data_IF_909320490957
#
_entry.id   IF_909320490957
#
_cell.length_a   1.000
_cell.length_b   1.000
_cell.length_c   1.000
_cell.angle_alpha   90.00
_cell.angle_beta   90.00
_cell.angle_gamma   90.00
#
_symmetry.space_group_name_H-M   'P 1'
#
loop_
_entity.id
_entity.type
_entity.pdbx_description
1 polymer ?
#
# COMPACT_ATOMS: atom_id res chain seq x y z
N UNK A 1 3.32 -55.13 -7.91
CA UNK A 1 3.26 -53.77 -8.99
C UNK A 1 1.82 -53.20 -8.23
N UNK A 2 2.15 -52.18 -7.65
CA UNK A 2 1.31 -50.84 -6.89
C UNK A 2 1.34 -50.00 -7.12
N UNK A 3 0.26 -49.70 -8.34
CA UNK A 3 0.11 -48.47 -9.14
C UNK A 3 -0.56 -47.55 -8.14
N UNK A 4 -0.94 -47.39 -7.31
CA UNK A 4 -1.36 -46.51 -6.41
C UNK A 4 -0.20 -44.93 -5.86
N UNK A 5 0.69 -45.54 -5.81
CA UNK A 5 1.89 -44.63 -5.28
C UNK A 5 2.05 -42.93 -6.09
N UNK A 6 2.34 -43.00 -7.31
CA UNK A 6 2.51 -42.42 -8.11
C UNK A 6 1.17 -41.76 -8.35
N UNK A 7 -0.29 -42.01 -8.36
CA UNK A 7 -1.29 -41.23 -8.62
C UNK A 7 -1.58 -40.06 -7.24
N UNK A 8 -1.07 -40.93 -6.29
CA UNK A 8 -1.31 -39.95 -5.17
C UNK A 8 -0.25 -38.63 -5.54
N UNK A 9 0.88 -38.80 -5.66
CA UNK A 9 2.14 -37.49 -5.35
C UNK A 9 1.71 -36.75 -6.39
N UNK A 10 1.13 -37.11 -7.75
CA UNK A 10 0.79 -36.08 -9.07
C UNK A 10 -0.40 -35.35 -8.51
N UNK A 11 -1.42 -35.87 -7.15
CA UNK A 11 -2.79 -35.11 -6.74
C UNK A 11 -2.19 -34.55 -6.07
N UNK A 12 -1.04 -34.62 -4.90
CA UNK A 12 -0.31 -33.42 -4.20
C UNK A 12 -0.04 -32.51 -4.66
N UNK A 13 0.98 -32.82 -6.02
CA UNK A 13 1.57 -31.77 -6.37
C UNK A 13 0.37 -30.55 -7.49
N UNK A 14 -0.59 -31.48 -7.77
CA UNK A 14 -1.78 -30.38 -8.63
C UNK A 14 -2.35 -29.42 -7.72
N UNK A 15 -2.62 -29.94 -6.24
CA UNK A 15 -3.03 -29.10 -5.24
C UNK A 15 -2.18 -28.28 -4.88
N UNK A 16 -0.97 -28.30 -4.50
CA UNK A 16 0.26 -27.04 -4.61
C UNK A 16 0.77 -26.14 -5.62
N UNK A 17 0.77 -26.50 -7.04
CA UNK A 17 0.82 -25.48 -8.11
C UNK A 17 -0.56 -25.06 -8.22
N UNK A 18 -1.82 -25.58 -8.06
CA UNK A 18 -3.38 -24.59 -7.93
C UNK A 18 -3.12 -23.40 -6.96
N UNK A 19 -2.21 -23.39 -6.04
CA UNK A 19 -2.31 -21.70 -5.25
C UNK A 19 -1.13 -21.21 -6.14
N UNK A 20 -1.90 -20.16 -6.17
CA UNK A 20 -1.43 -18.93 -7.03
C UNK A 20 -0.65 -18.25 -6.04
N UNK A 21 0.59 -17.52 -5.66
CA UNK A 21 1.43 -16.98 -4.46
C UNK A 21 0.47 -15.56 -4.03
N UNK A 22 0.32 -15.49 -2.98
CA UNK A 22 -0.45 -14.66 -1.71
C UNK A 22 -0.30 -13.09 -2.51
N UNK A 23 0.59 -12.74 -3.44
CA UNK A 23 0.86 -11.32 -4.21
C UNK A 23 -0.26 -11.44 -5.57
N UNK A 24 -0.26 -12.39 -5.95
CA UNK A 24 -0.91 -12.14 -7.11
C UNK A 24 -2.60 -11.72 -6.88
N UNK A 25 -3.02 -12.61 -5.51
CA UNK A 25 -4.77 -12.64 -5.47
C UNK A 25 -5.06 -11.25 -4.22
N UNK A 26 -3.60 -11.18 -3.42
CA UNK A 26 -4.43 -9.84 -2.54
C UNK A 26 -3.89 -8.60 -2.30
N UNK A 27 -2.73 -8.56 -3.86
CA UNK A 27 -2.44 -7.36 -3.90
C UNK A 27 -3.26 -6.38 -4.96
N UNK A 28 -3.57 -5.13 -4.82
CA UNK A 28 -4.34 -4.31 -5.84
C UNK A 28 -3.45 -3.44 -6.68
N UNK A 29 -3.70 -3.62 -7.76
CA UNK A 29 -2.53 -2.24 -8.48
C UNK A 29 -3.14 -0.78 -8.17
N UNK A 30 -2.35 0.24 -7.83
CA UNK A 30 -2.68 1.43 -8.19
C UNK A 30 -3.83 2.05 -9.20
N UNK A 31 -4.57 2.74 -9.27
CA UNK A 31 -5.48 3.20 -10.21
C UNK A 31 -3.88 4.24 -11.01
N UNK A 32 -4.31 4.24 -12.86
CA UNK A 32 -3.60 5.10 -13.44
C UNK A 32 -3.32 6.53 -13.13
N UNK A 33 -2.24 7.07 -12.70
CA UNK A 33 -2.08 8.73 -12.42
C UNK A 33 -3.46 9.46 -13.20
N UNK A 34 -3.67 8.83 -14.45
CA UNK A 34 -4.81 10.16 -15.29
C UNK A 34 -6.35 9.79 -14.24
N UNK A 35 -6.61 8.89 -13.59
CA UNK A 35 -7.50 8.33 -12.65
C UNK A 35 -7.11 8.78 -11.33
N UNK A 36 -6.42 9.67 -11.00
CA UNK A 36 -6.22 10.01 -9.45
C UNK A 36 -7.18 11.04 -9.07
N UNK A 37 -7.56 11.31 -8.30
CA UNK A 37 -8.54 12.29 -7.80
C UNK A 37 -8.37 12.89 -6.18
N UNK A 38 -8.30 13.85 -5.78
CA UNK A 38 -7.84 14.74 -4.92
C UNK A 38 -8.98 14.74 -3.75
N UNK A 39 -10.36 14.22 -3.89
CA UNK A 39 -11.41 13.89 -3.28
C UNK A 39 -11.35 12.20 -2.90
N UNK A 40 -10.80 11.61 -3.68
CA UNK A 40 -10.26 9.75 -3.47
C UNK A 40 -9.23 9.57 -3.07
N UNK A 41 -8.73 9.02 -1.76
CA UNK A 41 -7.31 8.70 -1.94
C UNK A 41 -7.64 7.17 -2.72
N UNK A 42 -5.95 7.11 -3.02
CA UNK A 42 -6.12 5.70 -4.06
C UNK A 42 -6.22 4.26 -3.39
N UNK A 43 -6.80 3.23 -3.22
CA UNK A 43 -7.54 1.98 -3.07
C UNK A 43 -6.74 1.61 -3.88
N UNK A 44 -5.48 1.16 -3.48
CA UNK A 44 -4.37 0.14 -3.69
C UNK A 44 -3.48 -0.62 -2.05
N UNK A 45 -2.80 -1.67 -2.83
CA UNK A 45 -1.94 -2.67 -1.52
C UNK A 45 -0.26 -1.69 -1.58
N UNK A 46 0.14 -1.19 -0.60
CA UNK A 46 1.48 -0.99 -0.24
C UNK A 46 1.86 -1.72 0.68
N UNK A 47 1.30 -2.84 1.51
CA UNK A 47 1.89 -4.18 2.67
C UNK A 47 2.70 -4.61 1.84
N UNK A 48 3.99 -4.87 2.76
CA UNK A 48 4.71 -5.91 2.04
C UNK A 48 4.57 -7.28 2.52
N UNK A 49 3.65 -7.66 3.22
CA UNK A 49 3.23 -8.88 3.80
C UNK A 49 3.37 -9.99 2.79
N UNK A 50 2.15 -9.89 1.70
CA UNK A 50 2.20 -10.67 0.91
C UNK A 50 3.42 -11.01 0.22
N UNK A 51 4.23 -10.42 -0.19
CA UNK A 51 5.61 -10.41 -0.89
C UNK A 51 6.73 -10.80 -0.19
N UNK A 52 6.39 -10.75 1.00
CA UNK A 52 7.08 -11.43 2.13
C UNK A 52 6.82 -12.94 2.62
N UNK A 53 5.78 -13.44 2.44
CA UNK A 53 5.51 -14.62 2.14
C UNK A 53 5.14 -15.16 0.97
N UNK A 54 5.66 -14.74 -0.08
CA UNK A 54 5.54 -15.54 -1.04
C UNK A 54 7.43 -15.63 -1.03
N UNK A 55 8.20 -14.93 -0.76
CA UNK A 55 9.26 -14.89 -0.56
C UNK A 55 10.10 -15.95 -0.10
N UNK A 56 9.24 -16.19 0.97
CA UNK A 56 9.24 -17.38 2.28
C UNK A 56 8.92 -18.71 1.22
N UNK A 57 8.19 -18.79 0.74
CA UNK A 57 7.26 -19.99 0.04
C UNK A 57 8.78 -20.33 -0.81
N UNK A 58 9.37 -19.63 -1.82
CA UNK A 58 9.98 -19.55 -2.80
C UNK A 58 11.76 -20.48 -2.13
N UNK A 59 12.01 -19.40 -0.54
CA UNK A 59 12.81 -19.80 -0.38
C UNK A 59 12.99 -21.72 0.56
N UNK A 60 11.51 -21.89 0.88
CA UNK A 60 11.09 -23.41 1.36
C UNK A 60 11.22 -24.47 0.40
N UNK A 61 11.08 -24.00 -0.72
CA UNK A 61 10.29 -24.74 -1.96
C UNK A 61 12.08 -25.06 -2.49
N UNK A 62 12.70 -24.17 -2.14
CA UNK A 62 14.39 -24.69 -3.08
C UNK A 62 15.05 -25.00 -1.89
N UNK A 63 14.79 -24.78 -0.94
CA UNK A 63 15.80 -25.84 0.11
C UNK A 63 14.86 -27.05 0.12
N UNK A 64 13.37 -27.25 -0.18
CA UNK A 64 13.27 -29.04 -0.17
C UNK A 64 13.16 -29.40 -1.12
N UNK A 65 13.35 -28.85 -2.50
CA UNK A 65 14.23 -29.45 -3.13
C UNK A 65 15.77 -29.76 -3.71
N UNK A 66 16.71 -29.20 -2.88
CA UNK A 66 18.02 -29.43 -2.26
C UNK A 66 17.71 -30.29 -1.86
N UNK A 67 17.13 -30.71 -0.70
CA UNK A 67 17.05 -31.55 0.25
C UNK A 67 16.90 -32.96 0.02
N UNK A 68 15.61 -33.42 -1.37
CA UNK A 68 15.45 -33.99 -1.91
C UNK A 68 16.70 -34.72 -2.86
N UNK A 69 17.50 -33.77 -3.66
CA UNK A 69 17.95 -34.20 -4.19
C UNK A 69 19.39 -34.62 -3.22
N UNK A 70 19.80 -34.31 -2.22
CA UNK A 70 20.97 -34.70 -1.25
C UNK A 70 20.33 -35.78 -0.71
N UNK A 71 19.01 -36.58 -0.33
CA UNK A 71 18.82 -37.77 0.00
C UNK A 71 18.77 -38.96 -0.89
N UNK A 72 18.47 -38.69 -2.19
CA UNK A 72 18.52 -39.16 -4.26
C UNK A 72 19.87 -39.93 -3.82
N UNK A 73 20.89 -38.37 -3.64
CA UNK A 73 22.31 -39.30 -4.34
C UNK A 73 23.14 -39.84 -3.02
N UNK A 74 22.60 -39.75 -1.78
CA UNK A 74 23.27 -40.38 -0.28
C UNK A 74 22.10 -42.12 -0.31
N UNK A 75 20.64 -41.85 -1.04
CA UNK A 75 20.53 -42.95 -0.96
C UNK A 75 20.76 -44.28 -2.32
N UNK A 76 21.43 -43.53 -2.85
CA UNK A 76 21.52 -44.67 -4.12
C UNK A 76 20.58 -45.44 -5.36
N UNK A 77 19.96 -44.82 -4.95
CA UNK A 77 18.38 -46.04 -5.10
C UNK A 77 17.11 -45.09 -5.98
N UNK A 78 17.32 -43.59 -5.89
CA UNK A 78 16.72 -42.99 -6.45
C UNK A 78 16.67 -43.35 -7.91
N UNK A 79 15.41 -43.62 -8.64
CA UNK A 79 15.33 -43.52 -9.88
C UNK A 79 15.36 -42.36 -10.73
N UNK A 80 16.12 -41.86 -11.66
CA UNK A 80 16.07 -40.84 -12.44
C UNK A 80 14.81 -39.75 -12.59
N UNK A 81 13.45 -40.72 -12.98
CA UNK A 81 11.91 -40.60 -12.74
C UNK A 81 11.65 -39.83 -11.85
N UNK A 82 11.91 -39.69 -10.65
CA UNK A 82 11.93 -39.40 -9.28
C UNK A 82 12.24 -38.60 -9.19
N UNK A 83 13.46 -38.19 -9.57
CA UNK A 83 14.54 -37.12 -9.04
C UNK A 83 14.29 -35.99 -10.53
N UNK A 84 13.75 -36.34 -11.05
CA UNK A 84 13.15 -35.28 -12.59
C UNK A 84 11.97 -34.79 -11.71
N UNK A 85 11.18 -35.88 -11.53
CA UNK A 85 10.01 -35.04 -11.32
C UNK A 85 9.96 -34.03 -9.99
N UNK A 86 10.67 -34.52 -8.58
CA UNK A 86 11.15 -33.32 -7.79
C UNK A 86 11.55 -32.32 -7.99
N UNK A 87 12.64 -32.21 -8.75
CA UNK A 87 13.41 -31.15 -9.85
C UNK A 87 12.11 -30.39 -10.31
N UNK A 88 11.78 -30.55 -10.72
CA UNK A 88 10.34 -29.58 -11.70
C UNK A 88 9.41 -29.45 -11.09
N UNK A 89 9.11 -30.10 -9.95
CA UNK A 89 8.07 -29.56 -8.78
C UNK A 89 8.64 -28.32 -8.21
N UNK A 90 9.80 -29.07 -7.34
CA UNK A 90 9.77 -27.70 -6.82
C UNK A 90 10.93 -26.47 -7.28
N UNK A 91 11.22 -26.68 -8.07
CA UNK A 91 11.83 -25.42 -8.93
C UNK A 91 10.72 -24.97 -9.51
N UNK A 92 9.44 -25.45 -10.61
CA UNK A 92 8.55 -24.51 -10.60
C UNK A 92 7.50 -23.86 -9.62
N UNK A 93 7.81 -24.28 -8.48
CA UNK A 93 7.08 -23.47 -7.65
C UNK A 93 7.80 -22.71 -7.17
N UNK A 94 9.44 -23.13 -7.02
CA UNK A 94 10.13 -21.67 -6.46
C UNK A 94 10.32 -20.75 -7.64
N UNK A 95 10.31 -20.39 -8.86
CA UNK A 95 9.80 -19.90 -10.13
C UNK A 95 8.47 -18.81 -9.64
N UNK A 96 7.25 -20.41 -9.51
CA UNK A 96 6.13 -18.93 -9.10
C UNK A 96 6.06 -18.15 -7.90
N UNK A 97 6.64 -18.62 -7.36
CA UNK A 97 6.57 -18.00 -5.53
C UNK A 97 7.82 -16.41 -5.70
N UNK A 98 8.59 -16.75 -6.47
CA UNK A 98 9.87 -15.39 -6.75
C UNK A 98 8.95 -14.74 -7.59
N UNK A 99 8.59 -14.93 -8.82
CA UNK A 99 7.41 -13.82 -9.98
C UNK A 99 6.66 -13.40 -8.97
N UNK A 100 5.78 -14.05 -8.22
CA UNK A 100 4.87 -13.48 -7.46
C UNK A 100 5.29 -12.31 -6.61
N UNK A 101 6.47 -12.84 -5.95
CA UNK A 101 7.08 -11.63 -4.30
C UNK A 101 7.63 -10.77 -5.42
N UNK A 102 8.38 -10.31 -6.38
CA UNK A 102 8.60 -9.76 -6.96
C UNK A 102 7.89 -8.83 -7.83
N UNK A 103 6.66 -9.24 -8.09
CA UNK A 103 5.30 -8.64 -8.48
C UNK A 103 4.62 -7.73 -7.39
N UNK A 104 4.89 -8.31 -6.55
CA UNK A 104 3.94 -7.86 -5.38
C UNK A 104 4.71 -6.59 -4.69
N UNK A 105 6.36 -6.63 -4.61
CA UNK A 105 7.21 -5.60 -4.48
C UNK A 105 6.55 -4.52 -5.59
N UNK A 106 6.93 -4.96 -6.61
CA UNK A 106 6.24 -3.80 -7.65
C UNK A 106 5.25 -3.39 -7.92
N UNK A 107 3.87 -4.11 -7.15
CA UNK A 107 2.69 -2.86 -6.76
C UNK A 107 2.81 -2.57 -5.71
N UNK A 108 3.50 -3.22 -4.43
CA UNK A 108 3.53 -1.67 -3.50
C UNK A 108 4.61 -0.67 -3.23
N UNK A 109 5.22 -0.81 -4.36
CA UNK A 109 6.24 0.33 -4.81
C UNK A 109 5.10 1.36 -5.80
N UNK A 110 4.57 0.94 -6.46
CA UNK A 110 3.68 1.84 -7.32
C UNK A 110 2.76 2.25 -6.41
N UNK A 111 1.91 1.72 -5.79
CA UNK A 111 0.97 1.96 -4.68
C UNK A 111 1.33 3.48 -3.65
N UNK A 112 2.60 3.26 -3.35
CA UNK A 112 3.13 4.26 -2.49
C UNK A 112 3.46 5.41 -3.42
N UNK A 113 3.82 5.23 -4.73
CA UNK A 113 4.40 6.17 -5.23
C UNK A 113 2.35 7.44 -5.69
N UNK A 114 1.89 6.69 -5.71
CA UNK A 114 0.41 7.17 -6.14
C UNK A 114 -0.02 7.75 -5.01
N UNK A 115 0.21 7.20 -4.18
CA UNK A 115 -0.19 8.00 -2.72
C UNK A 115 0.79 9.50 -1.88
N UNK A 116 2.00 9.27 -2.46
CA UNK A 116 2.37 10.08 -2.10
C UNK A 116 2.05 11.07 -3.33
N UNK A 117 2.10 11.59 -4.61
CA UNK A 117 1.71 11.77 -5.24
C UNK A 117 0.12 12.92 -5.38
N UNK A 118 -0.37 12.00 -4.71
CA UNK A 118 -2.05 12.08 -4.15
C UNK A 118 -2.14 13.25 -3.33
N UNK A 119 -1.23 12.87 -1.77
CA UNK A 119 -0.83 13.80 -0.71
C UNK A 119 -0.31 15.47 -1.36
N UNK A 120 0.47 15.06 -2.48
CA UNK A 120 1.08 15.75 -3.04
C UNK A 120 0.31 17.02 -3.72
N UNK A 121 -0.99 16.77 -4.38
CA UNK A 121 -1.92 17.49 -4.68
C UNK A 121 -3.13 17.50 -3.86
N UNK A 122 -3.52 16.82 -3.06
CA UNK A 122 -4.34 17.47 -2.05
C UNK A 122 -3.68 18.70 -1.61
N UNK A 123 -2.76 18.30 -0.83
CA UNK A 123 -1.90 19.53 -0.02
C UNK A 123 -1.82 21.27 -0.86
N UNK A 124 -1.74 21.14 -2.20
CA UNK A 124 -1.72 21.91 -3.46
C UNK A 124 -3.36 22.37 -3.77
N UNK A 125 -4.14 21.59 -3.42
CA UNK A 125 -5.72 21.86 -3.82
C UNK A 125 -6.31 22.18 -2.26
N UNK A 126 -5.73 21.91 -1.02
CA UNK A 126 -6.64 22.58 -0.10
C UNK A 126 -6.79 23.79 0.02
N UNK A 127 -8.23 24.09 0.05
CA UNK A 127 -8.78 25.23 0.57
C UNK A 127 -8.12 25.65 1.36
N UNK A 128 -8.05 27.73 1.46
CA UNK A 128 -7.12 27.70 1.98
C UNK A 128 -8.04 27.68 3.40
N UNK A 129 -7.55 27.57 4.79
CA UNK A 129 -8.09 27.18 5.97
C UNK A 129 -8.47 28.44 6.49
N UNK A 130 -9.45 28.44 6.30
CA UNK A 130 -10.71 29.36 7.03
C UNK A 130 -10.29 30.13 8.03
N UNK A 131 -9.33 30.82 8.70
CA UNK A 131 -8.38 31.46 9.93
C UNK A 131 -10.27 32.37 10.25
N UNK A 132 -10.96 31.94 11.37
CA UNK A 132 -11.86 33.00 11.74
C UNK A 132 -11.37 34.08 12.37
N UNK A 133 -11.60 35.56 11.63
CA UNK A 133 -11.34 36.51 11.89
C UNK A 133 -10.90 36.79 13.70
N UNK A 134 -10.06 37.20 13.66
CA UNK A 134 -9.53 36.76 15.48
C UNK A 134 -10.73 37.05 16.52
N UNK A 135 -11.03 37.48 17.62
CA UNK A 135 -12.29 37.34 18.58
C UNK A 135 -11.85 38.87 18.36
N UNK A 136 -12.82 39.92 17.99
CA UNK A 136 -12.66 41.64 17.94
C UNK A 136 -12.86 41.68 19.76
N UNK A 137 -11.90 42.04 20.03
CA UNK A 137 -11.85 42.44 21.63
C UNK A 137 -12.82 43.53 21.96
N UNK A 138 -13.38 43.29 22.86
CA UNK A 138 -15.03 44.45 23.40
C UNK A 138 -13.73 45.56 23.64
N UNK A 139 -14.00 46.79 23.42
CA UNK A 139 -13.28 47.75 23.87
C UNK A 139 -11.97 48.19 22.83
N UNK A 140 -11.60 47.27 21.84
CA UNK A 140 -10.80 48.09 20.99
C UNK A 140 -10.77 49.18 20.04
N UNK A 141 -10.05 49.89 19.70
CA UNK A 141 -10.40 51.37 19.15
C UNK A 141 -11.05 51.18 18.23
N UNK A 142 -12.05 51.83 17.98
CA UNK A 142 -13.23 51.60 16.64
C UNK A 142 -13.90 50.69 16.90
N UNK A 143 -14.40 49.46 18.19
CA UNK A 143 -15.25 48.34 18.01
C UNK A 143 -16.45 49.28 18.73
N UNK A 144 -17.63 48.99 18.48
CA UNK A 144 -18.97 48.87 19.68
C UNK A 144 -17.98 49.53 20.69
N UNK A 145 -18.66 50.42 22.01
CA UNK A 145 -18.53 51.02 22.77
C UNK A 145 -16.62 51.23 22.89
N UNK A 146 -16.05 51.09 22.27
CA UNK A 146 -14.40 50.84 21.97
C UNK A 146 -14.26 52.80 21.72
N UNK A 147 -12.95 53.62 22.23
CA UNK A 147 -13.00 55.17 21.71
C UNK A 147 -12.55 54.73 20.56
N UNK A 148 -13.14 56.24 19.90
CA UNK A 148 -12.94 56.54 18.49
C UNK A 148 -10.98 56.50 18.16
N UNK A 149 -10.68 56.14 17.05
CA UNK A 149 -9.72 56.04 16.15
C UNK A 149 -9.22 57.32 15.96
N UNK A 150 -8.04 58.04 15.90
CA UNK A 150 -7.60 59.03 15.29
C UNK A 150 -7.26 59.33 14.45
N UNK A 151 -7.75 58.53 13.29
CA UNK A 151 -7.56 58.55 11.77
C UNK A 151 -8.91 57.92 10.87
N UNK A 152 -9.15 58.17 9.98
CA UNK A 152 -10.81 58.27 8.98
C UNK A 152 -10.55 56.89 8.47
N UNK A 153 -11.57 56.07 8.67
CA UNK A 153 -12.73 55.91 9.59
C UNK A 153 -12.35 56.03 11.04
N UNK A 154 -12.53 56.70 12.31
CA UNK A 154 -12.89 56.83 13.21
C UNK A 154 -13.46 55.74 14.03
N UNK A 155 -14.44 54.70 13.78
CA UNK A 155 -14.85 53.72 14.16
C UNK A 155 -15.00 52.66 12.52
N UNK A 156 -15.73 51.44 12.97
CA UNK A 156 -15.77 50.32 12.04
C UNK A 156 -16.93 50.54 11.51
N UNK A 157 -16.86 50.19 10.45
CA UNK A 157 -18.20 50.13 9.96
C UNK A 157 -19.79 50.18 10.27
N UNK A 158 -20.89 51.25 9.84
CA UNK A 158 -21.95 50.50 11.06
C UNK A 158 -21.78 51.48 12.20
N UNK A 159 -20.74 51.73 12.75
CA UNK A 159 -20.93 52.57 13.81
C UNK A 159 -20.30 54.07 13.94
N UNK A 160 -20.71 55.06 14.54
CA UNK A 160 -20.10 56.44 14.06
C UNK A 160 -19.96 57.01 15.59
N UNK A 161 -18.68 58.09 15.40
CA UNK A 161 -18.00 58.75 16.97
C UNK A 161 -18.72 59.19 17.47
N UNK A 162 -19.37 59.19 19.07
CA UNK A 162 -20.00 59.50 19.76
C UNK A 162 -19.64 60.17 21.20
N UNK A 163 -19.05 61.26 21.57
CA UNK A 163 -18.58 61.41 22.75
C UNK A 163 -17.44 60.92 23.03
N UNK A 164 -16.61 60.54 22.15
CA UNK A 164 -15.21 59.73 22.17
C UNK A 164 -15.43 58.60 22.29
N UNK A 165 -16.46 57.45 21.42
CA UNK A 165 -16.56 56.42 21.77
C UNK A 165 -17.35 56.18 20.28
N UNK A 166 -17.37 54.77 20.02
CA UNK A 166 -17.92 54.02 19.07
C UNK A 166 -19.23 53.97 19.34
N UNK A 167 -20.43 54.11 18.46
CA UNK A 167 -21.71 53.81 18.99
C UNK A 167 -22.84 53.60 17.78
#
# INVERSE_FOLDING_TARGET
>A
MTPHRGAAAVATVALLASVPGCSFVLMRDPPPPAQLRVDVEPDCSDGRGPPVIDLFGAGMSALSGLFVLALADLGGNADDEDVTAAVLIFGASTVLFAASAVSGFRTARRCRGATAEWYTMRTQYAPPVYQPPPPVQPNAPGAERGMCRPTVPACNPGLVCASSYCV
#
